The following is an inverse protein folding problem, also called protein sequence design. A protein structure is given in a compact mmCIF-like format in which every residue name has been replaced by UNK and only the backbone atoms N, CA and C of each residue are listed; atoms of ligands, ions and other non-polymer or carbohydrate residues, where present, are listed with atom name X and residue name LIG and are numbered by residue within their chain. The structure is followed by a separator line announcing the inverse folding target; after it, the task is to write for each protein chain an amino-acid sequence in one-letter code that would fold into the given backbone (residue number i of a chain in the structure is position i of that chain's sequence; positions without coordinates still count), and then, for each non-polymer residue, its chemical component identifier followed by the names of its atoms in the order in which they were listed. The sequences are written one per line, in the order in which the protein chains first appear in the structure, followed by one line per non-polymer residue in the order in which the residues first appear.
data_IF_055787334563
#
_entry.id   IF_055787334563
#
_cell.length_a   1.000
_cell.length_b   1.000
_cell.length_c   1.000
_cell.angle_alpha   90.00
_cell.angle_beta   90.00
_cell.angle_gamma   90.00
#
_symmetry.space_group_name_H-M   'P 1'
#
loop_
_entity.id
_entity.type
_entity.pdbx_description
1 polymer ?
#
# COMPACT_ATOMS: atom_id res chain seq x y z
N UNK A 1 8.33 -27.05 7.42
CA UNK A 1 7.44 -25.40 8.40
C UNK A 1 6.44 -25.37 6.99
N UNK A 2 5.30 -25.16 7.62
CA UNK A 2 4.08 -24.96 7.21
C UNK A 2 3.00 -23.61 6.84
N UNK A 3 4.32 -22.99 6.63
CA UNK A 3 3.91 -21.52 6.46
C UNK A 3 2.79 -21.07 5.39
N UNK A 4 2.91 -21.24 4.34
CA UNK A 4 1.42 -21.10 3.37
C UNK A 4 0.15 -21.63 3.69
N UNK A 5 0.03 -22.93 4.68
CA UNK A 5 -0.77 -23.45 5.45
C UNK A 5 -1.30 -22.86 6.58
N UNK A 6 -0.32 -21.64 7.54
CA UNK A 6 -0.62 -21.20 8.60
C UNK A 6 -1.44 -19.67 7.71
N UNK A 7 -0.66 -19.73 6.63
CA UNK A 7 -1.47 -18.32 6.00
C UNK A 7 -2.73 -18.38 5.22
N UNK A 8 -3.16 -19.61 4.96
CA UNK A 8 -4.57 -19.92 4.28
C UNK A 8 -5.76 -20.02 5.44
N UNK A 9 -5.34 -21.07 6.72
CA UNK A 9 -5.83 -20.97 8.07
C UNK A 9 -5.88 -19.67 8.50
N UNK A 10 -5.15 -19.14 8.78
CA UNK A 10 -5.60 -17.15 8.96
C UNK A 10 -6.67 -16.57 8.33
N UNK A 11 -6.23 -16.42 6.80
CA UNK A 11 -7.42 -15.82 5.90
C UNK A 11 -8.51 -16.35 6.02
N UNK A 12 -8.26 -17.91 6.33
CA UNK A 12 -10.34 -18.76 6.82
C UNK A 12 -10.52 -17.98 7.90
N UNK A 13 -9.36 -18.28 8.79
CA UNK A 13 -10.37 -17.47 10.12
C UNK A 13 -10.39 -16.20 10.54
N UNK A 14 -9.76 -15.38 9.72
CA UNK A 14 -10.35 -14.29 9.25
C UNK A 14 -11.43 -13.96 8.73
N UNK A 15 -11.80 -14.17 7.46
CA UNK A 15 -12.94 -14.44 6.85
C UNK A 15 -14.42 -14.85 7.81
N UNK A 16 -14.20 -15.80 8.28
CA UNK A 16 -14.91 -16.79 9.14
C UNK A 16 -16.18 -15.28 9.69
N UNK A 17 -14.72 -14.51 10.68
CA UNK A 17 -15.91 -13.91 11.36
C UNK A 17 -16.79 -12.47 10.93
N UNK A 18 -16.54 -12.45 9.12
CA UNK A 18 -17.65 -11.52 8.61
C UNK A 18 -17.23 -10.21 9.11
N UNK A 19 -15.73 -9.52 10.02
CA UNK A 19 -15.72 -8.90 10.64
C UNK A 19 -14.71 -7.66 9.52
N UNK A 20 -13.90 -8.79 8.32
CA UNK A 20 -13.26 -8.32 7.31
C UNK A 20 -13.37 -7.35 6.69
N UNK A 21 -12.51 -5.93 6.25
CA UNK A 21 -12.99 -4.65 5.00
C UNK A 21 -13.51 -5.37 4.08
N UNK A 22 -14.14 -4.94 3.22
CA UNK A 22 -14.17 -5.26 1.52
C UNK A 22 -12.89 -4.96 1.25
N UNK A 23 -12.24 -6.10 0.77
CA UNK A 23 -10.60 -6.43 0.35
C UNK A 23 -10.91 -7.27 -0.49
N UNK A 24 -9.77 -7.40 -2.10
CA UNK A 24 -10.25 -8.98 -3.09
C UNK A 24 -9.72 -9.66 -2.58
N UNK A 25 -10.23 -10.91 -1.81
CA UNK A 25 -9.90 -12.57 -1.31
C UNK A 25 -8.77 -12.91 -1.90
N UNK A 26 -8.14 -12.46 -3.16
CA UNK A 26 -6.71 -12.84 -3.58
C UNK A 26 -5.74 -12.35 -2.41
N UNK A 27 -5.59 -11.16 -2.61
CA UNK A 27 -4.78 -10.28 -1.87
C UNK A 27 -4.39 -10.54 -0.49
N UNK A 28 -5.09 -11.18 0.35
CA UNK A 28 -5.70 -11.48 1.79
C UNK A 28 -4.44 -11.94 2.16
N UNK A 29 -3.76 -13.15 1.41
CA UNK A 29 -2.89 -13.65 2.08
C UNK A 29 -1.37 -12.99 1.85
N UNK A 30 -1.52 -12.08 0.74
CA UNK A 30 -0.43 -11.01 1.18
C UNK A 30 -0.08 -9.97 2.16
N UNK A 31 -1.43 -9.58 2.45
CA UNK A 31 -1.27 -8.46 3.42
C UNK A 31 -1.50 -9.43 5.08
N UNK A 32 -1.67 -10.52 5.15
CA UNK A 32 -1.50 -11.40 6.69
C UNK A 32 -0.02 -11.82 6.22
N UNK A 33 1.05 -11.86 5.17
CA UNK A 33 2.44 -11.72 5.31
C UNK A 33 3.22 -10.54 5.17
N UNK A 34 2.36 -9.95 5.38
CA UNK A 34 3.34 -8.54 5.14
C UNK A 34 3.99 -7.84 3.98
N UNK A 35 3.59 -8.38 3.25
CA UNK A 35 4.31 -8.58 1.78
C UNK A 35 3.59 -7.69 0.46
N UNK A 36 4.16 -6.98 -0.30
CA UNK A 36 4.04 -5.85 -1.31
C UNK A 36 2.65 -6.65 -1.47
N UNK A 37 1.85 -5.66 -1.71
CA UNK A 37 0.27 -5.84 -2.72
C UNK A 37 0.23 -4.55 -3.97
N UNK A 38 0.29 -4.91 -5.36
CA UNK A 38 -0.21 -4.04 -6.24
C UNK A 38 -1.50 -3.38 -6.24
N UNK A 39 -2.16 -2.09 -5.84
CA UNK A 39 -2.96 -1.72 -5.81
C UNK A 39 -3.92 -1.41 -7.50
N UNK A 40 -3.19 -1.82 -8.40
CA UNK A 40 -3.82 -1.80 -9.75
C UNK A 40 -5.33 -3.41 -9.96
N UNK A 41 -4.46 -4.20 -8.66
CA UNK A 41 -5.34 -5.55 -8.46
C UNK A 41 -6.69 -5.06 -7.52
N UNK A 42 -6.51 -4.16 -6.72
CA UNK A 42 -7.42 -3.68 -5.52
C UNK A 42 -8.63 -3.09 -6.59
N UNK A 43 -8.05 -2.09 -7.46
CA UNK A 43 -9.61 -1.64 -8.01
C UNK A 43 -9.46 -2.11 -9.68
N UNK A 44 -11.08 -3.02 -10.07
CA UNK A 44 -11.01 -3.55 -10.91
C UNK A 44 -11.49 -2.44 -12.06
N UNK A 45 -10.64 -1.15 -12.09
CA UNK A 45 -11.13 -0.27 -13.21
C UNK A 45 -9.66 0.88 -13.12
N UNK A 46 -9.38 1.93 -14.46
CA UNK A 46 -8.52 2.34 -14.65
C UNK A 46 -7.69 2.75 -13.55
N UNK A 47 -6.34 2.88 -13.07
CA UNK A 47 -5.37 3.25 -11.76
C UNK A 47 -4.79 4.36 -12.41
N UNK A 48 -4.70 5.91 -12.38
CA UNK A 48 -4.36 6.60 -13.19
C UNK A 48 -4.69 8.07 -12.06
N UNK A 49 -5.43 8.46 -11.29
CA UNK A 49 -5.59 9.13 -10.67
C UNK A 49 -5.50 9.35 -9.08
N UNK A 50 -5.15 10.03 -8.69
CA UNK A 50 -5.27 10.82 -7.44
C UNK A 50 -6.30 9.90 -6.14
N UNK A 51 -7.75 10.21 -6.77
CA UNK A 51 -8.72 9.54 -6.65
C UNK A 51 -8.63 7.82 -6.38
N UNK A 52 -8.14 6.92 -7.46
CA UNK A 52 -7.94 6.08 -7.80
C UNK A 52 -7.12 5.41 -6.52
N UNK A 53 -5.72 6.23 -6.60
CA UNK A 53 -4.99 5.97 -5.44
C UNK A 53 -5.20 5.83 -4.07
N UNK A 54 -6.04 7.14 -4.00
CA UNK A 54 -6.92 7.13 -2.80
C UNK A 54 -7.61 5.94 -1.97
N UNK A 55 -8.64 5.64 -2.81
CA UNK A 55 -9.24 4.46 -2.99
C UNK A 55 -8.69 3.20 -2.97
N UNK A 56 -7.89 2.53 -3.47
CA UNK A 56 -6.97 1.56 -3.19
C UNK A 56 -6.29 2.03 -2.11
N UNK A 57 -5.76 2.79 -1.82
CA UNK A 57 -4.89 2.71 -0.35
C UNK A 57 -6.00 2.78 0.58
N UNK A 58 -6.99 3.39 0.48
CA UNK A 58 -8.16 3.28 1.82
C UNK A 58 -8.12 1.60 2.19
N UNK A 59 -8.59 0.84 1.15
CA UNK A 59 -9.00 -0.65 1.12
C UNK A 59 -7.94 -1.39 1.31
N UNK A 60 -6.52 -1.23 1.02
CA UNK A 60 -5.47 -1.95 1.22
C UNK A 60 -5.27 -1.38 3.09
N UNK A 61 -5.15 -0.35 3.56
CA UNK A 61 -5.24 0.45 4.67
C UNK A 61 -5.55 -0.40 5.92
N UNK A 62 -7.14 -0.37 5.69
CA UNK A 62 -8.02 -1.17 6.46
C UNK A 62 -7.84 -2.88 6.44
N UNK A 63 -7.61 -3.43 5.41
CA UNK A 63 -7.11 -4.31 5.48
C UNK A 63 -5.44 -4.92 6.26
N UNK A 64 -4.87 -4.11 6.55
CA UNK A 64 -3.74 -3.96 6.88
C UNK A 64 -3.97 -3.60 8.45
N UNK A 65 -4.59 -2.48 8.76
CA UNK A 65 -5.31 -2.04 9.98
C UNK A 65 -5.66 -3.06 10.69
N UNK A 66 -6.82 -4.13 9.74
CA UNK A 66 -7.49 -5.36 10.61
C UNK A 66 -6.12 -6.26 11.11
N UNK A 67 -5.43 -6.59 10.30
CA UNK A 67 -4.32 -7.50 10.62
C UNK A 67 -3.47 -7.00 11.68
N UNK A 68 -3.28 -5.87 11.64
CA UNK A 68 -1.92 -5.01 12.34
C UNK A 68 -2.40 -3.84 13.00
N UNK A 69 -3.26 -3.73 13.95
CA UNK A 69 -3.89 -2.34 14.50
C UNK A 69 -3.18 -1.21 14.50
N UNK A 70 -1.25 -1.42 15.06
CA UNK A 70 -0.59 -0.86 15.55
C UNK A 70 -0.27 0.19 14.22
N UNK A 71 -0.34 -0.33 13.13
CA UNK A 71 0.33 -0.06 12.36
C UNK A 71 -0.17 1.24 11.36
N UNK A 72 -1.57 1.62 12.29
CA UNK A 72 -2.43 2.79 11.66
C UNK A 72 -2.09 3.79 11.48
N UNK A 73 -1.24 4.49 12.75
CA UNK A 73 -0.66 6.15 12.77
C UNK A 73 0.56 5.91 11.25
N UNK A 74 1.07 4.77 11.26
CA UNK A 74 2.56 5.04 10.34
C UNK A 74 1.57 5.37 8.70
N UNK A 75 0.32 4.42 8.75
CA UNK A 75 0.06 4.78 7.31
C UNK A 75 -0.57 5.55 7.52
N UNK A 76 -1.36 6.74 8.32
CA UNK A 76 -1.81 7.80 8.04
C UNK A 76 -0.80 8.76 7.77
N UNK A 77 0.49 9.15 8.39
CA UNK A 77 1.26 9.62 7.83
C UNK A 77 2.34 9.53 6.58
N UNK A 78 1.94 8.35 6.04
CA UNK A 78 2.25 7.73 4.95
C UNK A 78 1.20 8.55 3.67
N UNK A 79 0.18 8.10 3.62
CA UNK A 79 -1.51 8.25 2.90
C UNK A 79 -0.87 9.99 2.76
N UNK A 80 -0.61 11.11 3.83
CA UNK A 80 -0.41 12.35 4.27
C UNK A 80 0.94 12.48 3.06
N UNK A 81 2.11 12.08 3.18
CA UNK A 81 3.08 12.16 2.62
C UNK A 81 2.80 11.78 0.57
N UNK A 82 2.39 10.86 0.31
CA UNK A 82 2.04 10.78 -1.14
C UNK A 82 0.94 11.69 -1.61
N UNK A 83 -0.06 12.03 -0.69
CA UNK A 83 -0.97 13.24 -0.93
C UNK A 83 -0.47 14.12 -1.54
N UNK A 84 0.26 14.73 -0.38
CA UNK A 84 1.06 15.82 -1.42
C UNK A 84 2.29 15.76 -2.20
N UNK A 85 2.60 14.55 -2.59
CA UNK A 85 3.35 14.30 -3.93
C UNK A 85 2.01 14.48 -4.72
N UNK A 86 1.11 14.07 -4.78
CA UNK A 86 0.52 14.17 -6.11
C UNK A 86 -0.34 15.68 -6.12
N UNK A 87 -0.44 16.27 -4.72
CA UNK A 87 -1.15 17.93 -5.07
C UNK A 87 0.36 18.97 -5.06
N UNK A 88 1.62 18.17 -5.44
CA UNK A 88 2.81 19.08 -6.03
C UNK A 88 3.19 18.62 -7.26
N UNK A 89 2.29 18.11 -7.75
CA UNK A 89 2.34 17.43 -9.20
C UNK A 89 1.71 17.20 -10.13
N UNK A 90 1.48 17.57 -11.52
CA UNK A 90 0.63 17.91 -12.63
C UNK A 90 0.09 16.62 -12.65
N UNK A 91 -1.46 16.98 -13.08
CA UNK A 91 -2.16 16.06 -13.17
C UNK A 91 -2.05 14.74 -14.33
N UNK A 92 -1.05 15.46 -15.53
CA UNK A 92 -0.52 14.12 -16.13
C UNK A 92 0.34 13.48 -15.79
N UNK A 93 1.16 14.06 -14.96
CA UNK A 93 2.05 13.42 -14.41
C UNK A 93 2.38 12.36 -13.00
N UNK A 94 0.62 11.98 -12.47
CA UNK A 94 0.39 10.97 -11.36
C UNK A 94 0.55 10.17 -11.60
N UNK A 95 0.72 9.85 -13.24
CA UNK A 95 0.78 8.07 -13.03
C UNK A 95 2.80 7.75 -12.26
N UNK A 96 3.52 9.06 -12.71
CA UNK A 96 5.01 8.98 -11.82
C UNK A 96 4.86 8.78 -10.56
N UNK A 97 3.55 9.73 -10.19
CA UNK A 97 3.45 9.44 -8.28
C UNK A 97 3.06 8.14 -7.87
N UNK A 98 2.28 7.48 -8.77
CA UNK A 98 1.77 6.23 -8.42
C UNK A 98 3.03 5.10 -8.82
N UNK A 99 3.76 5.19 -9.37
CA UNK A 99 5.28 4.76 -9.81
C UNK A 99 6.26 5.02 -8.49
N UNK A 100 6.25 5.86 -8.23
CA UNK A 100 6.89 6.42 -7.15
C UNK A 100 6.30 5.46 -5.79
N UNK A 101 5.16 5.99 -5.24
CA UNK A 101 4.67 5.17 -4.46
C UNK A 101 4.83 3.41 -4.45
N UNK A 102 4.16 3.05 -5.43
CA UNK A 102 4.47 1.55 -5.76
C UNK A 102 6.14 1.33 -5.56
N UNK A 103 7.28 1.83 -6.02
CA UNK A 103 8.36 1.53 -5.53
C UNK A 103 9.03 1.97 -3.71
N UNK A 104 8.34 2.77 -3.09
CA UNK A 104 8.39 2.58 -1.89
C UNK A 104 7.51 1.70 -0.66
N UNK A 105 6.39 1.11 -1.27
CA UNK A 105 5.99 0.41 -0.45
C UNK A 105 6.67 -0.48 -0.86
N UNK A 106 7.29 -1.52 -2.35
CA UNK A 106 8.16 -2.40 -2.62
C UNK A 106 9.50 -2.34 -1.81
N UNK A 107 10.17 -1.00 -1.38
CA UNK A 107 11.10 -1.64 -0.23
C UNK A 107 10.78 -1.53 1.20
N UNK A 108 9.97 -0.86 1.61
CA UNK A 108 9.26 -0.97 2.89
C UNK A 108 9.10 -2.50 2.96
N UNK A 109 8.04 -3.10 2.00
CA UNK A 109 7.86 -4.74 1.68
C UNK A 109 9.25 -5.83 2.30
N UNK A 110 10.42 -5.26 1.70
CA UNK A 110 11.65 -5.68 1.45
C UNK A 110 12.58 -5.66 2.64
N UNK A 111 12.40 -4.11 3.40
CA UNK A 111 13.56 -3.86 4.25
C UNK A 111 12.84 -3.62 6.03
N UNK A 112 12.56 -4.78 6.52
CA UNK A 112 11.96 -4.49 8.03
C UNK A 112 12.67 -3.61 8.87
N UNK A 113 13.49 -2.63 8.40
CA UNK A 113 13.99 -1.51 9.00
C UNK A 113 13.48 -0.15 8.80
N UNK A 114 12.74 -0.27 7.48
CA UNK A 114 11.57 0.88 7.07
C UNK A 114 10.46 0.55 7.44
N UNK A 115 9.74 2.26 8.42
CA UNK A 115 8.69 2.09 8.90
C UNK A 115 7.66 3.36 7.47
N UNK A 116 6.83 3.35 7.38
CA UNK A 116 5.99 3.50 6.34
C UNK A 116 5.89 4.89 7.08
N UNK A 117 5.82 5.82 8.24
CA UNK A 117 6.48 6.91 9.08
C UNK A 117 8.30 7.48 8.72
N UNK A 118 9.08 6.51 7.77
CA UNK A 118 10.06 7.43 7.57
C UNK A 118 9.95 8.06 6.20
N UNK A 119 9.27 9.19 6.07
CA UNK A 119 8.92 9.60 4.97
C UNK A 119 10.36 10.42 4.30
N UNK A 120 10.97 10.75 5.23
CA UNK A 120 12.17 11.20 4.40
C UNK A 120 13.39 10.49 3.68
N UNK A 121 12.95 9.28 3.65
CA UNK A 121 13.62 8.45 3.10
C UNK A 121 12.64 7.80 1.70
N UNK A 122 11.68 7.81 2.43
CA UNK A 122 10.40 7.67 1.00
C UNK A 122 10.91 8.48 0.29
N UNK A 123 10.78 10.01 0.29
CA UNK A 123 11.09 11.43 -0.20
C UNK A 123 12.45 11.00 -1.29
N UNK A 124 13.53 10.63 -0.90
CA UNK A 124 14.52 10.24 -1.71
C UNK A 124 14.20 9.04 -3.14
N UNK A 125 13.31 8.13 -2.57
CA UNK A 125 13.01 6.66 -3.46
C UNK A 125 12.23 7.56 -4.59
N UNK A 126 11.05 8.30 -4.00
CA UNK A 126 9.89 9.45 -4.77
C UNK A 126 10.41 10.11 -5.77
N UNK A 127 11.85 10.94 -5.67
CA UNK A 127 12.58 11.68 -6.19
C UNK A 127 12.58 11.53 -7.37
N UNK A 128 13.33 10.03 -7.73
CA UNK A 128 14.15 9.35 -8.60
C UNK A 128 12.67 9.14 -9.85
N UNK A 129 11.43 8.75 -9.83
CA UNK A 129 10.52 8.75 -10.57
C UNK A 129 9.89 10.43 -10.77
N UNK A 130 9.77 11.27 -10.26
CA UNK A 130 9.40 13.01 -10.09
C UNK A 130 10.64 13.55 -10.77
N UNK A 131 11.90 13.15 -10.34
CA UNK A 131 12.57 14.14 -11.82
C UNK A 131 12.33 13.67 -13.13
N UNK A 132 12.30 15.03 -13.61
CA UNK A 132 12.08 15.39 -15.01
C UNK A 132 13.24 14.78 -16.11
N UNK A 133 14.23 14.31 -15.01
CA UNK A 133 14.95 13.70 -16.04
C UNK A 133 15.50 12.42 -15.96
N UNK A 134 14.25 11.73 -15.03
CA UNK A 134 14.69 10.06 -14.88
C UNK A 134 16.00 9.75 -15.32
#
# INVERSE_FOLDING_TARGET
DNYLADLKRAKRDLLRDGHAPAFPDELWEAVLADRFVDFRRILSRRFATHSDWNDAFQDWAAAVCHTYPHRSNELAVYRQFVTDLFRSTHKDEHRRVIAADAAVRCEVANDGRLSFADTLRHRATADRFLSPYG
#
